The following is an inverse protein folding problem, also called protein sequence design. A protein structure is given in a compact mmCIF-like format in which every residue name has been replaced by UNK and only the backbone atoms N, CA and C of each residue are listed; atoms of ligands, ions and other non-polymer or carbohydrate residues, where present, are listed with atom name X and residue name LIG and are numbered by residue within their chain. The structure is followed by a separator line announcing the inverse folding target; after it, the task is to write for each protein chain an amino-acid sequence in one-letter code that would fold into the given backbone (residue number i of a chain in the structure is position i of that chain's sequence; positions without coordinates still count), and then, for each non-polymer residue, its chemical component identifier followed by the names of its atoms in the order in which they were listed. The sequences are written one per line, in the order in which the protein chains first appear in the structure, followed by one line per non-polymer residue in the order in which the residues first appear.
data_IF_540325650136
#
_entry.id   IF_540325650136
#
_cell.length_a   1.000
_cell.length_b   1.000
_cell.length_c   1.000
_cell.angle_alpha   90.00
_cell.angle_beta   90.00
_cell.angle_gamma   90.00
#
_symmetry.space_group_name_H-M   'P 1'
#
loop_
_entity.id
_entity.type
_entity.pdbx_description
1 polymer ?
#
# COMPACT_ATOMS: atom_id res chain seq x y z
N UNK A 1 -5.29 -9.58 20.31
CA UNK A 1 -5.36 -8.05 20.67
C UNK A 1 -6.24 -7.07 19.70
N UNK A 2 -7.10 -6.55 20.16
CA UNK A 2 -7.72 -5.51 19.27
C UNK A 2 -6.95 -4.08 19.10
N UNK A 3 -7.19 -3.40 18.10
CA UNK A 3 -6.45 -2.00 17.82
C UNK A 3 -6.59 -1.00 18.91
N UNK A 4 -8.28 -1.21 19.20
CA UNK A 4 -8.44 -0.36 20.77
C UNK A 4 -7.49 -1.04 22.26
N UNK A 5 -7.53 -2.29 21.82
CA UNK A 5 -6.70 -2.49 23.18
C UNK A 5 -4.82 -2.27 23.07
N UNK A 6 -4.71 -2.33 21.91
CA UNK A 6 -3.15 -1.77 21.75
C UNK A 6 -3.48 -0.14 21.34
N UNK A 7 -4.04 0.31 21.14
CA UNK A 7 -4.00 1.93 21.14
C UNK A 7 -4.05 2.09 22.99
N UNK A 8 -4.69 1.60 23.43
CA UNK A 8 -4.61 1.92 25.39
C UNK A 8 -3.37 1.62 25.76
N UNK A 9 -2.33 0.42 25.27
CA UNK A 9 -1.45 -0.04 25.86
C UNK A 9 -0.04 0.67 25.19
N UNK A 10 -0.23 1.04 24.08
CA UNK A 10 0.61 2.30 23.32
C UNK A 10 0.36 3.57 24.79
N UNK A 11 -0.46 4.08 25.00
CA UNK A 11 -0.83 5.18 25.79
C UNK A 11 0.34 4.64 27.38
N UNK A 12 -0.56 3.75 27.51
CA UNK A 12 -0.66 3.41 29.25
C UNK A 12 1.05 2.92 29.43
N UNK A 13 1.44 2.10 28.67
CA UNK A 13 2.60 1.44 28.86
C UNK A 13 3.28 1.16 27.54
N UNK A 14 3.88 2.54 26.86
CA UNK A 14 4.74 2.86 25.57
C UNK A 14 5.52 1.77 25.28
N UNK A 15 6.80 1.21 26.09
CA UNK A 15 7.54 0.06 25.78
C UNK A 15 6.61 -0.88 25.15
N UNK A 16 5.55 -1.60 26.26
CA UNK A 16 4.86 -2.91 26.04
C UNK A 16 4.47 -2.88 24.65
N UNK A 17 4.10 -1.61 24.56
CA UNK A 17 2.37 -0.97 23.86
C UNK A 17 3.29 -1.12 22.12
N UNK A 18 4.62 -0.63 22.21
CA UNK A 18 5.64 -0.48 20.76
C UNK A 18 5.56 -2.45 20.54
N UNK A 19 6.29 -2.66 21.44
CA UNK A 19 6.54 -4.34 21.29
C UNK A 19 5.67 -5.06 20.87
N UNK A 20 4.35 -4.68 21.15
CA UNK A 20 3.19 -5.66 20.92
C UNK A 20 2.34 -5.10 19.56
N UNK A 21 2.64 -4.16 19.13
CA UNK A 21 2.45 -2.75 17.67
C UNK A 21 3.40 -3.81 16.47
N UNK A 22 5.08 -3.89 17.00
CA UNK A 22 5.90 -4.86 16.48
C UNK A 22 5.46 -6.37 16.05
N UNK A 23 5.51 -7.09 16.99
CA UNK A 23 4.86 -8.36 16.90
C UNK A 23 3.52 -8.61 15.87
N UNK A 24 2.45 -7.42 16.03
CA UNK A 24 1.56 -7.88 15.28
C UNK A 24 1.73 -6.73 14.07
N UNK A 25 1.92 -6.57 13.73
CA UNK A 25 2.15 -5.72 12.28
C UNK A 25 3.75 -5.70 11.26
N UNK A 26 4.70 -6.62 12.06
CA UNK A 26 5.53 -6.97 11.13
C UNK A 26 5.66 -7.29 9.79
N UNK A 27 4.72 -8.79 9.87
CA UNK A 27 4.47 -9.26 8.45
C UNK A 27 3.78 -9.10 7.98
N UNK A 28 3.00 -7.65 8.40
CA UNK A 28 2.05 -7.07 7.28
C UNK A 28 3.08 -5.67 6.66
N UNK A 29 3.53 -5.37 7.45
CA UNK A 29 4.75 -4.11 7.05
C UNK A 29 5.72 -4.52 6.21
N UNK A 30 6.26 -5.92 6.79
CA UNK A 30 7.33 -6.94 5.59
C UNK A 30 6.61 -6.83 4.46
N UNK A 31 5.43 -7.25 4.81
CA UNK A 31 4.67 -7.87 2.91
C UNK A 31 4.95 -6.49 2.18
N UNK A 32 4.64 -5.39 3.01
CA UNK A 32 3.90 -4.09 2.04
C UNK A 32 5.71 -3.84 1.14
N UNK A 33 6.52 -3.57 2.04
CA UNK A 33 7.49 -3.27 1.70
C UNK A 33 8.27 -4.43 0.85
N UNK A 34 8.18 -5.59 0.67
CA UNK A 34 8.76 -6.44 0.06
C UNK A 34 8.30 -6.46 -1.35
N UNK A 35 6.90 -5.92 -1.25
CA UNK A 35 6.42 -6.72 -2.82
C UNK A 35 6.90 -5.05 -3.40
N UNK A 36 7.10 -3.93 -2.86
CA UNK A 36 7.57 -2.77 -3.55
C UNK A 36 9.24 -2.82 -4.03
N UNK A 37 9.70 -3.85 -3.16
CA UNK A 37 11.15 -3.28 -3.43
C UNK A 37 12.09 -5.14 -3.64
N UNK A 38 11.12 -6.15 -3.71
CA UNK A 38 12.06 -7.25 -4.43
C UNK A 38 12.03 -6.89 -6.05
N UNK A 39 13.65 -7.11 -5.61
CA UNK A 39 13.88 -7.60 -7.09
C UNK A 39 14.48 -5.95 -7.79
N UNK A 40 14.15 -4.75 -6.71
CA UNK A 40 14.85 -3.56 -6.95
C UNK A 40 15.94 -3.13 -6.16
N UNK A 41 16.10 -3.44 -4.99
CA UNK A 41 17.49 -3.34 -4.03
C UNK A 41 17.84 -4.90 -3.14
N UNK A 42 18.71 -4.49 -2.73
CA UNK A 42 19.12 -5.84 -1.26
C UNK A 42 17.96 -6.15 -0.04
N UNK A 43 18.34 -7.28 0.03
CA UNK A 43 17.77 -7.65 1.70
C UNK A 43 17.79 -6.92 2.84
N UNK A 44 19.14 -6.08 3.12
CA UNK A 44 19.33 -5.75 4.27
C UNK A 44 18.61 -4.08 3.72
N UNK A 45 18.31 -3.41 2.73
CA UNK A 45 17.77 -2.30 2.26
C UNK A 45 16.34 -2.32 2.95
N UNK A 46 15.76 -3.77 2.49
CA UNK A 46 14.54 -3.76 2.88
C UNK A 46 14.18 -4.47 4.30
N UNK A 47 15.08 -4.66 5.19
CA UNK A 47 15.13 -5.12 6.47
C UNK A 47 15.29 -3.56 6.86
N UNK A 48 16.39 -2.35 6.44
CA UNK A 48 16.31 -1.39 6.71
C UNK A 48 15.19 -0.56 6.99
N UNK A 49 14.35 -0.51 5.76
CA UNK A 49 13.60 0.14 5.04
C UNK A 49 11.80 -0.25 6.22
N UNK A 50 12.04 -1.78 6.76
CA UNK A 50 11.17 -2.13 7.43
C UNK A 50 11.50 -1.42 8.99
N UNK A 51 12.56 -1.47 9.60
CA UNK A 51 12.96 -0.93 10.32
C UNK A 51 12.37 0.26 10.59
N UNK A 52 12.49 1.14 9.41
CA UNK A 52 12.41 3.04 9.32
C UNK A 52 10.53 3.38 9.30
N UNK A 53 9.76 2.12 8.80
CA UNK A 53 8.62 2.10 9.17
C UNK A 53 8.06 1.93 10.29
N UNK A 54 8.82 1.17 11.43
CA UNK A 54 8.27 1.07 12.45
C UNK A 54 9.18 2.29 13.59
N UNK A 55 9.75 3.02 12.88
CA UNK A 55 10.67 3.66 13.87
C UNK A 55 9.73 5.07 13.84
N UNK A 56 9.06 5.10 12.27
CA UNK A 56 8.20 6.66 11.93
C UNK A 56 6.93 6.27 13.45
N UNK A 57 6.50 4.64 12.95
CA UNK A 57 4.95 4.60 13.52
C UNK A 57 5.57 5.04 15.43
N UNK A 58 6.07 4.79 15.65
CA UNK A 58 6.94 5.04 17.19
C UNK A 58 6.88 6.79 17.16
N UNK A 59 7.28 7.01 16.40
CA UNK A 59 8.06 8.82 16.44
C UNK A 59 6.21 9.28 16.84
N UNK A 60 5.17 8.89 16.10
CA UNK A 60 4.27 9.73 16.07
C UNK A 60 3.16 9.31 17.11
N UNK A 61 3.49 7.65 17.46
CA UNK A 61 2.92 7.55 18.74
C UNK A 61 3.47 8.43 20.06
N UNK A 62 4.56 8.44 20.34
CA UNK A 62 4.86 9.53 21.09
C UNK A 62 4.53 10.82 21.35
N UNK A 63 4.30 10.88 20.04
CA UNK A 63 3.97 12.92 20.23
C UNK A 63 2.09 13.11 20.07
N UNK A 64 1.05 11.93 19.70
CA UNK A 64 -0.32 11.72 19.95
C UNK A 64 -0.33 11.84 21.14
N UNK A 65 -1.40 12.63 21.88
CA UNK A 65 -1.91 12.72 22.87
C UNK A 65 -2.97 11.57 22.65
N UNK A 66 -3.70 11.79 21.98
CA UNK A 66 -5.05 10.64 21.28
C UNK A 66 -4.20 9.92 20.16
N UNK A 67 -4.29 8.39 20.08
CA UNK A 67 -4.14 7.85 18.51
C UNK A 67 -5.47 7.45 18.35
N UNK A 68 -6.08 8.44 17.90
CA UNK A 68 -7.61 8.19 16.62
C UNK A 68 -7.11 7.51 15.39
N UNK A 69 -8.08 6.24 15.00
CA UNK A 69 -8.16 6.16 14.02
C UNK A 69 -7.82 4.85 13.27
N UNK A 70 -7.79 4.18 12.42
CA UNK A 70 -7.11 2.89 11.87
C UNK A 70 -5.65 2.91 11.85
N UNK A 71 -5.17 2.46 12.90
CA UNK A 71 -4.06 1.96 13.16
C UNK A 71 -3.24 0.78 12.26
N UNK A 72 -3.95 0.05 11.48
CA UNK A 72 -3.35 -0.54 10.33
C UNK A 72 -3.29 0.17 8.97
N UNK A 73 -4.39 0.72 8.64
CA UNK A 73 -4.41 2.20 7.44
C UNK A 73 -3.18 2.57 7.58
N UNK A 74 -2.73 3.50 8.99
CA UNK A 74 -2.01 4.07 9.03
C UNK A 74 -0.30 3.35 9.37
N UNK A 75 -0.08 2.02 9.23
CA UNK A 75 1.18 1.93 9.26
C UNK A 75 1.12 1.94 7.78
N UNK A 76 0.32 0.95 7.20
CA UNK A 76 -0.18 0.64 5.74
C UNK A 76 0.88 2.20 4.56
N UNK A 77 0.44 2.93 5.21
CA UNK A 77 0.66 4.32 4.69
C UNK A 77 2.16 4.35 4.62
N UNK A 78 2.39 4.47 6.19
CA UNK A 78 3.87 4.66 6.44
C UNK A 78 4.85 3.95 5.41
N UNK A 79 4.42 2.86 5.79
CA UNK A 79 5.25 1.61 5.11
C UNK A 79 5.47 1.74 3.59
N UNK A 80 3.96 2.25 2.65
CA UNK A 80 4.39 2.18 1.14
C UNK A 80 5.03 3.58 0.88
N UNK A 81 5.06 5.10 1.65
CA UNK A 81 6.02 5.74 1.64
C UNK A 81 7.43 5.71 1.71
N UNK A 82 7.50 5.10 2.66
CA UNK A 82 8.97 4.57 3.23
C UNK A 82 9.43 3.91 1.97
N UNK A 83 8.48 3.05 1.09
CA UNK A 83 9.36 1.67 0.43
C UNK A 83 9.17 2.76 -0.96
N UNK A 84 8.44 3.71 -1.17
CA UNK A 84 8.73 4.58 -2.35
C UNK A 84 10.14 5.18 -2.09
N UNK A 85 10.27 5.71 -0.94
CA UNK A 85 11.91 6.47 -0.53
C UNK A 85 12.86 6.11 -0.66
N UNK A 86 12.84 5.03 -0.40
CA UNK A 86 13.99 4.13 -0.41
C UNK A 86 14.28 3.50 -1.77
N UNK A 87 12.90 2.90 -2.55
CA UNK A 87 12.60 2.95 -3.96
C UNK A 87 13.86 3.95 -5.08
N UNK A 88 13.00 5.11 -4.51
CA UNK A 88 13.84 6.55 -5.27
C UNK A 88 15.01 7.05 -4.80
N UNK A 89 15.57 6.44 -3.47
CA UNK A 89 16.99 6.65 -2.84
C UNK A 89 18.13 5.69 -3.81
N UNK A 90 17.58 4.06 -3.91
CA UNK A 90 18.55 3.23 -4.46
C UNK A 90 18.36 3.33 -6.22
N UNK A 91 17.42 3.80 -6.45
CA UNK A 91 17.18 4.03 -8.32
C UNK A 91 17.77 5.41 -8.87
N UNK A 92 18.43 6.48 -7.65
CA UNK A 92 19.25 7.56 -7.92
C UNK A 92 20.94 6.66 -8.38
N UNK A 93 20.91 6.23 -7.28
CA UNK A 93 22.10 5.59 -7.34
C UNK A 93 22.72 4.39 -8.14
N UNK A 94 21.62 3.99 -8.74
CA UNK A 94 21.72 2.67 -9.97
C UNK A 94 21.87 3.82 -11.07
N UNK A 95 21.95 4.84 -11.64
CA UNK A 95 21.74 5.65 -12.86
C UNK A 95 20.65 5.18 -13.40
N UNK A 96 19.49 4.53 -13.04
CA UNK A 96 18.31 4.40 -13.78
C UNK A 96 17.41 5.53 -13.50
N UNK A 97 17.22 6.92 -14.03
CA UNK A 97 16.59 7.48 -14.10
C UNK A 97 15.08 7.21 -14.07
N UNK A 98 14.23 7.07 -13.71
CA UNK A 98 12.85 6.69 -12.95
C UNK A 98 12.35 7.45 -12.51
N UNK A 99 11.46 8.37 -13.37
CA UNK A 99 10.70 9.48 -12.55
C UNK A 99 9.58 9.19 -11.43
N UNK A 100 9.53 8.94 -10.18
CA UNK A 100 8.05 8.90 -9.58
C UNK A 100 7.75 9.82 -9.37
N UNK A 101 5.95 9.93 -10.20
CA UNK A 101 5.69 10.71 -9.43
C UNK A 101 4.35 11.26 -8.48
N UNK A 102 4.33 11.89 -7.62
CA UNK A 102 3.76 11.92 -6.67
C UNK A 102 2.01 11.91 -6.52
N UNK A 103 1.26 11.14 -7.00
CA UNK A 103 -0.04 11.01 -6.92
C UNK A 103 -0.58 9.51 -6.64
N UNK A 104 -0.69 9.12 -5.39
CA UNK A 104 -1.24 7.68 -4.95
C UNK A 104 -2.55 8.71 -4.28
N UNK A 105 -3.63 8.59 -4.72
CA UNK A 105 -4.57 8.22 -3.81
C UNK A 105 -4.68 6.63 -3.40
N UNK A 106 -4.72 6.63 -2.21
CA UNK A 106 -4.56 5.21 -1.31
C UNK A 106 -6.24 4.65 -1.53
N UNK A 107 -6.33 3.42 -2.21
CA UNK A 107 -7.07 2.74 -1.58
C UNK A 107 -6.60 1.88 -0.27
N UNK A 108 -7.50 1.87 1.06
CA UNK A 108 -7.20 1.72 2.34
C UNK A 108 -7.39 -0.10 2.31
N UNK A 109 -6.60 -0.97 2.01
CA UNK A 109 -7.05 -2.76 2.22
C UNK A 109 -7.50 -2.87 3.41
N UNK A 110 -8.61 -3.19 3.86
CA UNK A 110 -8.93 -3.82 4.62
C UNK A 110 -8.86 -4.96 4.64
N UNK A 111 -7.82 -5.78 5.71
CA UNK A 111 -8.02 -7.00 6.46
C UNK A 111 -7.63 -8.53 5.25
N UNK A 112 -6.67 -8.97 5.56
CA UNK A 112 -6.31 -10.22 5.23
C UNK A 112 -6.77 -11.14 6.13
N UNK A 113 -8.01 -11.85 5.68
CA UNK A 113 -8.26 -13.13 6.23
C UNK A 113 -8.40 -14.17 5.44
N UNK A 114 -8.44 -15.41 6.47
CA UNK A 114 -7.86 -16.77 5.40
C UNK A 114 -8.54 -17.54 5.11
N UNK A 115 -7.42 -17.94 3.99
CA UNK A 115 -7.20 -18.90 3.07
C UNK A 115 -8.61 -19.28 2.02
N UNK A 116 -9.97 -19.27 2.11
CA UNK A 116 -11.36 -19.52 1.48
C UNK A 116 -11.30 -18.93 0.73
N UNK A 117 -11.97 -17.75 1.98
CA UNK A 117 -12.82 -16.32 1.20
C UNK A 117 -11.70 -15.55 0.71
N UNK A 118 -10.64 -15.64 0.86
CA UNK A 118 -9.39 -14.66 0.31
C UNK A 118 -9.60 -14.94 -1.29
N UNK A 119 -9.66 -16.55 -1.55
CA UNK A 119 -9.82 -16.92 -3.12
C UNK A 119 -10.90 -16.57 -3.30
N UNK A 120 -11.78 -16.37 -3.30
CA UNK A 120 -13.29 -15.51 -3.36
C UNK A 120 -13.30 -14.30 -3.98
N UNK A 121 -12.37 -13.91 -3.04
CA UNK A 121 -12.70 -12.45 -3.12
C UNK A 121 -11.50 -11.76 -4.12
N UNK A 122 -10.18 -12.51 -3.96
CA UNK A 122 -9.10 -12.02 -5.31
C UNK A 122 -9.96 -12.37 -6.66
N UNK A 123 -10.74 -13.16 -6.61
CA UNK A 123 -11.75 -13.78 -8.05
C UNK A 123 -12.32 -12.40 -8.47
N UNK A 124 -13.15 -12.89 -7.19
CA UNK A 124 -14.06 -11.21 -7.71
C UNK A 124 -13.32 -10.09 -8.18
N UNK A 125 -12.30 -9.50 -7.24
CA UNK A 125 -11.64 -7.99 -7.85
C UNK A 125 -10.69 -8.47 -8.86
N UNK A 126 -10.50 -9.70 -9.06
CA UNK A 126 -9.85 -9.97 -10.72
C UNK A 126 -11.07 -9.90 -11.82
N UNK A 127 -12.36 -10.38 -11.65
CA UNK A 127 -13.57 -10.10 -12.25
C UNK A 127 -13.69 -9.27 -12.73
N UNK A 128 -14.13 -8.01 -11.59
CA UNK A 128 -14.17 -6.69 -11.78
C UNK A 128 -13.48 -5.97 -12.23
N UNK A 129 -11.77 -6.10 -11.95
CA UNK A 129 -10.99 -5.31 -12.78
C UNK A 129 -11.15 -5.75 -14.15
N UNK A 130 -11.25 -6.86 -14.58
CA UNK A 130 -11.68 -6.96 -16.31
C UNK A 130 -12.89 -6.57 -16.62
N UNK A 131 -14.07 -6.67 -15.90
CA UNK A 131 -15.16 -6.08 -16.51
C UNK A 131 -15.16 -4.72 -16.32
N UNK A 132 -14.05 -3.43 -16.36
CA UNK A 132 -13.71 -2.29 -16.61
C UNK A 132 -13.17 -2.04 -18.08
N UNK A 133 -12.74 -3.10 -18.91
CA UNK A 133 -12.42 -3.30 -19.87
C UNK A 133 -11.21 -2.56 -20.45
N UNK A 134 -10.41 -2.72 -21.47
CA UNK A 134 -8.99 -2.44 -22.16
C UNK A 134 -9.65 -0.71 -22.36
N UNK A 135 -8.29 0.45 -22.22
CA UNK A 135 -7.06 -0.17 -21.56
C UNK A 135 -7.03 0.20 -19.75
N UNK A 136 -8.17 0.20 -18.88
CA UNK A 136 -8.56 0.76 -17.76
C UNK A 136 -8.17 -0.56 -16.64
N UNK A 137 -8.62 -1.66 -17.62
CA UNK A 137 -8.11 -2.84 -16.77
C UNK A 137 -6.47 -2.90 -16.51
N UNK A 138 -6.09 -2.64 -17.89
CA UNK A 138 -4.54 -2.84 -18.07
C UNK A 138 -4.29 -1.64 -16.91
N UNK A 139 -4.33 -0.36 -17.21
CA UNK A 139 -3.42 0.73 -16.25
C UNK A 139 -4.02 0.06 -14.98
N UNK A 140 -5.13 -0.44 -14.32
CA UNK A 140 -4.90 -0.76 -13.23
C UNK A 140 -4.09 -1.80 -12.30
N UNK A 141 -4.08 -3.04 -13.21
CA UNK A 141 -3.14 -3.85 -12.69
C UNK A 141 -1.63 -3.79 -13.29
N UNK A 142 -1.23 -2.69 -13.91
CA UNK A 142 0.33 -2.30 -13.91
C UNK A 142 0.28 -0.95 -12.54
N UNK A 143 -0.42 -0.09 -12.35
CA UNK A 143 0.02 0.29 -11.37
C UNK A 143 -0.14 -0.33 -10.06
N UNK A 144 -1.36 -0.53 -9.71
CA UNK A 144 -1.12 -1.00 -8.34
C UNK A 144 -0.79 -3.05 -8.06
N UNK A 145 -0.72 -3.64 -9.45
CA UNK A 145 -0.52 -4.93 -9.09
C UNK A 145 1.44 -5.37 -9.65
N UNK A 146 1.91 -4.35 -10.33
CA UNK A 146 3.15 -4.03 -10.66
C UNK A 146 3.77 -2.53 -10.20
N UNK A 147 3.25 -2.28 -9.49
CA UNK A 147 3.65 -1.12 -9.19
C UNK A 147 4.29 0.00 -10.04
N UNK A 148 3.86 0.14 -11.32
CA UNK A 148 4.42 0.34 -12.50
C UNK A 148 4.08 2.47 -12.51
N UNK A 149 4.80 3.02 -13.03
CA UNK A 149 4.67 4.71 -12.75
C UNK A 149 3.93 5.32 -13.96
N UNK A 150 2.72 6.04 -13.82
CA UNK A 150 2.06 6.50 -15.35
C UNK A 150 2.84 7.01 -16.16
N UNK A 151 4.54 6.70 -16.30
CA UNK A 151 4.88 7.20 -17.45
C UNK A 151 5.66 5.90 -18.17
N UNK A 152 5.94 4.56 -17.45
CA UNK A 152 5.60 3.27 -18.05
C UNK A 152 4.51 2.71 -18.62
N UNK A 153 3.64 2.97 -17.75
CA UNK A 153 2.11 2.75 -18.15
C UNK A 153 1.99 2.88 -19.61
N UNK A 154 1.90 4.68 -19.77
CA UNK A 154 1.78 5.25 -20.60
C UNK A 154 2.70 4.70 -22.11
N UNK A 155 3.67 4.00 -22.16
CA UNK A 155 4.12 2.86 -23.07
C UNK A 155 3.48 2.08 -23.61
N UNK A 156 2.77 1.23 -22.24
CA UNK A 156 2.38 -0.33 -22.84
C UNK A 156 1.18 0.25 -23.61
N UNK A 157 0.28 0.60 -22.68
CA UNK A 157 -0.93 1.14 -23.46
C UNK A 157 -1.57 2.34 -24.51
N UNK A 158 0.01 2.78 -25.05
CA UNK A 158 -0.01 3.88 -25.88
C UNK A 158 -0.77 5.39 -25.98
N UNK A 159 -0.61 5.91 -24.92
CA UNK A 159 -1.21 6.77 -24.25
C UNK A 159 0.39 7.75 -23.57
N UNK A 160 -1.02 9.27 -23.74
CA UNK A 160 0.30 10.10 -22.43
C UNK A 160 -0.17 9.71 -21.47
N UNK A 161 1.09 10.22 -20.18
CA UNK A 161 1.09 9.92 -18.46
C UNK A 161 -0.24 10.73 -18.20
N UNK A 162 -0.84 12.04 -18.85
CA UNK A 162 -1.55 12.73 -18.07
C UNK A 162 -2.92 12.04 -18.39
N UNK A 163 -2.65 11.28 -19.68
CA UNK A 163 -4.23 10.56 -20.01
C UNK A 163 -4.34 8.96 -19.16
N UNK A 164 -3.29 8.53 -18.81
CA UNK A 164 -3.46 7.12 -17.82
C UNK A 164 -3.64 7.78 -16.67
N UNK A 165 -3.21 8.93 -16.04
CA UNK A 165 -3.87 9.27 -14.57
C UNK A 165 -5.18 9.92 -14.26
N UNK A 166 -5.54 10.35 -15.67
CA UNK A 166 -7.16 10.54 -15.63
C UNK A 166 -7.55 9.10 -15.97
N UNK A 167 -7.41 8.53 -16.49
CA UNK A 167 -8.35 7.28 -16.84
C UNK A 167 -8.22 6.51 -15.55
N UNK A 168 -6.82 5.81 -14.48
CA UNK A 168 -6.64 5.46 -13.91
C UNK A 168 -7.84 5.97 -12.62
N UNK A 169 -7.63 7.63 -12.68
CA UNK A 169 -8.89 7.80 -11.23
C UNK A 169 -9.90 7.42 -11.49
N UNK A 170 -10.62 7.56 -12.48
CA UNK A 170 -11.98 7.58 -13.01
C UNK A 170 -11.70 5.71 -13.16
N UNK A 171 -11.28 4.99 -13.54
CA UNK A 171 -11.51 3.52 -13.14
C UNK A 171 -11.66 2.92 -11.85
N UNK A 172 -10.78 3.49 -11.10
CA UNK A 172 -11.08 3.27 -9.44
C UNK A 172 -12.06 3.85 -8.97
N UNK A 173 -12.67 4.95 -9.31
CA UNK A 173 -14.38 5.15 -9.23
C UNK A 173 -15.55 4.11 -9.69
N UNK A 174 -14.89 3.70 -10.56
CA UNK A 174 -16.02 2.80 -11.43
C UNK A 174 -15.72 1.70 -10.67
N UNK A 175 -14.39 0.78 -10.33
CA UNK A 175 -14.22 -0.22 -9.79
C UNK A 175 -14.94 -0.41 -7.83
N UNK A 176 -15.06 0.80 -7.75
CA UNK A 176 -15.64 1.39 -6.08
C UNK A 176 -17.08 1.11 -6.36
N UNK A 177 -17.58 1.73 -7.15
CA UNK A 177 -19.41 1.38 -7.61
C UNK A 177 -19.29 -0.04 -7.67
N UNK A 178 -19.30 -0.88 -8.48
CA UNK A 178 -18.62 -2.18 -8.97
C UNK A 178 -18.65 -3.06 -7.69
N UNK A 179 -17.64 -2.48 -6.79
CA UNK A 179 -17.99 -3.47 -5.55
C UNK A 179 -18.78 -3.25 -4.44
N UNK A 180 -19.50 -1.95 -4.75
CA UNK A 180 -20.37 -1.36 -4.01
C UNK A 180 -21.64 -2.46 -4.15
N UNK A 181 -21.92 -2.51 -5.16
CA UNK A 181 -23.45 -2.93 -5.68
C UNK A 181 -23.13 -4.75 -5.52
N UNK A 182 -22.04 -4.79 -4.98
CA UNK A 182 -21.65 -6.49 -4.83
C UNK A 182 -21.51 -6.54 -3.34
N UNK A 183 -21.55 -5.79 -2.47
CA UNK A 183 -21.73 -5.51 -1.03
C UNK A 183 -20.29 -5.81 0.05
N UNK A 184 -19.24 -5.09 -1.47
CA UNK A 184 -17.82 -4.94 -0.49
C UNK A 184 -17.57 -3.70 -0.38
N UNK A 185 -18.49 -2.46 -0.16
CA UNK A 185 -18.23 -1.48 0.18
C UNK A 185 -18.73 -1.26 1.66
N UNK A 186 -18.17 -0.97 2.42
CA UNK A 186 -18.11 0.10 3.89
C UNK A 186 -17.57 1.32 3.66
#
# INVERSE_FOLDING_TARGET
MTDKELQQMLKAKPERGQRAFYDKYFNYVYTIVYSRLKGCTSVEDIDECVGDVFAQCFLFFDKQEEISGNIKAFTASVARRKAVDTYRRVARHTSRNIAIEDDDEFISDEDIVTSTEQSELRQLLYDKVEELGEPDSTIIIQKYYYGRSSKEIAKIVDMTSDNVRTRCSRAIKRLREMLHEVGFAR
#
